data_IF_690250964880
#
_entry.id   IF_690250964880
#
_cell.length_a   1.000
_cell.length_b   1.000
_cell.length_c   1.000
_cell.angle_alpha   90.00
_cell.angle_beta   90.00
_cell.angle_gamma   90.00
#
_symmetry.space_group_name_H-M   'P 1'
#
loop_
_entity.id
_entity.type
_entity.pdbx_description
1 polymer ?
#
# COMPACT_ATOMS: atom_id res chain seq x y z
N UNK A 1 7.26 -37.08 -14.93
CA UNK A 1 5.95 -36.45 -14.32
C UNK A 1 5.45 -35.12 -15.27
N UNK A 2 4.57 -35.35 -16.50
CA UNK A 2 5.13 -33.80 -16.89
C UNK A 2 4.02 -32.59 -15.96
N UNK A 3 5.02 -31.59 -16.04
CA UNK A 3 4.35 -30.10 -15.26
C UNK A 3 2.82 -30.25 -16.42
N UNK A 4 1.82 -29.89 -15.81
CA UNK A 4 0.56 -29.66 -16.66
C UNK A 4 1.24 -27.54 -16.42
N UNK A 5 1.13 -27.36 -17.83
CA UNK A 5 1.01 -25.88 -18.47
C UNK A 5 0.29 -25.45 -17.08
N UNK A 6 0.68 -24.33 -16.66
CA UNK A 6 -0.19 -23.14 -16.45
C UNK A 6 -1.54 -22.46 -17.38
N UNK A 7 -2.10 -22.24 -16.73
CA UNK A 7 -3.38 -21.41 -17.83
C UNK A 7 -3.83 -19.88 -16.70
N UNK A 8 -4.18 -19.12 -17.80
CA UNK A 8 -4.40 -18.09 -17.00
C UNK A 8 -6.41 -18.63 -16.81
N UNK A 9 -7.01 -17.79 -15.20
CA UNK A 9 -7.78 -17.92 -14.77
C UNK A 9 -7.92 -16.16 -14.61
N UNK A 10 -9.31 -16.08 -15.16
CA UNK A 10 -9.95 -14.67 -14.22
C UNK A 10 -11.02 -14.96 -13.19
N UNK A 11 -10.59 -14.11 -11.93
CA UNK A 11 -11.49 -14.96 -11.29
C UNK A 11 -12.17 -13.07 -10.33
N UNK A 12 -13.36 -13.61 -10.18
CA UNK A 12 -14.18 -12.28 -10.16
C UNK A 12 -14.69 -12.21 -8.67
N UNK A 13 -15.03 -11.55 -7.79
CA UNK A 13 -15.85 -11.32 -6.67
C UNK A 13 -16.87 -10.81 -6.57
N UNK A 14 -17.60 -10.41 -5.73
CA UNK A 14 -19.24 -10.10 -5.50
C UNK A 14 -19.33 -8.66 -5.79
N UNK A 15 -18.25 -8.17 -5.32
CA UNK A 15 -18.12 -6.53 -5.08
C UNK A 15 -17.29 -5.94 -6.49
N UNK A 16 -17.56 -6.44 -7.62
CA UNK A 16 -16.89 -6.01 -8.21
C UNK A 16 -15.12 -6.03 -8.95
N UNK A 17 -14.31 -6.79 -7.80
CA UNK A 17 -12.97 -6.84 -7.86
C UNK A 17 -12.72 -8.03 -8.89
N UNK A 18 -11.87 -7.93 -9.69
CA UNK A 18 -11.26 -9.10 -10.70
C UNK A 18 -9.37 -9.36 -10.38
N UNK A 19 -9.09 -10.59 -10.63
CA UNK A 19 -7.31 -11.31 -10.51
C UNK A 19 -7.71 -11.78 -11.56
N UNK A 20 -6.12 -11.77 -12.06
CA UNK A 20 -5.59 -13.20 -12.86
C UNK A 20 -4.71 -13.71 -12.13
N UNK A 21 -5.15 -15.39 -12.36
CA UNK A 21 -4.13 -16.20 -11.92
C UNK A 21 -3.94 -17.05 -12.92
N UNK A 22 -2.46 -17.39 -12.43
CA UNK A 22 -1.80 -19.05 -13.15
C UNK A 22 -1.75 -19.84 -13.08
N UNK A 23 -2.97 -20.86 -13.23
CA UNK A 23 -2.99 -22.36 -12.34
C UNK A 23 -3.15 -23.37 -13.31
N UNK A 24 -3.13 -24.80 -13.16
CA UNK A 24 -3.00 -26.11 -13.84
C UNK A 24 -4.53 -26.42 -13.91
N UNK A 25 -5.35 -25.66 -13.65
CA UNK A 25 -6.74 -26.17 -13.31
C UNK A 25 -8.15 -25.08 -12.34
N UNK A 26 -9.12 -24.91 -12.57
CA UNK A 26 -9.88 -24.12 -12.32
C UNK A 26 -9.92 -24.36 -10.67
N UNK A 27 -10.29 -25.36 -10.43
CA UNK A 27 -10.33 -25.66 -8.63
C UNK A 27 -9.40 -25.01 -7.91
N UNK A 28 -8.08 -24.94 -8.42
CA UNK A 28 -6.57 -23.94 -8.01
C UNK A 28 -6.77 -23.04 -8.24
N UNK A 29 -7.28 -21.99 -9.17
CA UNK A 29 -7.54 -20.97 -9.77
C UNK A 29 -8.55 -20.21 -8.79
N UNK A 30 -9.70 -20.51 -8.36
CA UNK A 30 -11.01 -20.02 -7.61
C UNK A 30 -10.07 -19.88 -6.45
N UNK A 31 -9.55 -21.25 -5.69
CA UNK A 31 -8.87 -20.67 -4.77
C UNK A 31 -7.66 -19.98 -3.99
N UNK A 32 -6.69 -19.89 -5.15
CA UNK A 32 -5.38 -18.70 -5.00
C UNK A 32 -6.28 -17.21 -5.56
N UNK A 33 -7.07 -17.34 -6.38
CA UNK A 33 -7.60 -15.82 -7.05
C UNK A 33 -8.51 -15.41 -5.56
N UNK A 34 -8.99 -16.03 -5.12
CA UNK A 34 -10.13 -16.05 -3.46
C UNK A 34 -8.88 -15.00 -2.46
N UNK A 35 -7.96 -16.37 -2.58
CA UNK A 35 -6.64 -15.67 -1.53
C UNK A 35 -6.42 -14.26 -2.14
N UNK A 36 -5.92 -13.72 -3.34
CA UNK A 36 -5.34 -12.90 -4.01
C UNK A 36 -6.17 -11.26 -3.95
N UNK A 37 -7.65 -11.70 -4.41
CA UNK A 37 -8.60 -10.32 -3.69
C UNK A 37 -8.55 -10.40 -2.11
N UNK A 38 -8.30 -11.30 -1.50
CA UNK A 38 -8.37 -11.29 0.27
C UNK A 38 -10.03 -11.48 0.59
N UNK A 39 -10.69 -12.33 -0.33
CA UNK A 39 -11.96 -12.02 -0.19
C UNK A 39 -12.03 -14.47 0.41
N UNK A 40 -13.54 -14.76 0.34
CA UNK A 40 -13.88 -16.17 0.93
C UNK A 40 -13.96 -16.61 -0.60
N UNK A 41 -13.79 -18.19 -0.31
CA UNK A 41 -14.28 -18.78 -1.32
C UNK A 41 -15.69 -18.78 -1.81
N UNK A 42 -16.94 -18.86 -0.78
CA UNK A 42 -18.07 -18.54 -1.19
C UNK A 42 -18.15 -17.07 -1.94
N UNK A 43 -17.34 -16.41 -1.77
CA UNK A 43 -17.53 -14.72 -2.32
C UNK A 43 -17.26 -14.15 -3.91
N UNK A 44 -16.51 -15.38 -4.41
CA UNK A 44 -15.86 -15.47 -5.79
C UNK A 44 -17.36 -16.00 -6.59
N UNK A 45 -17.63 -14.83 -7.28
CA UNK A 45 -19.10 -15.20 -8.34
C UNK A 45 -18.19 -15.63 -9.39
N UNK A 46 -16.89 -15.53 -10.04
CA UNK A 46 -16.95 -16.09 -11.03
C UNK A 46 -15.33 -16.70 -11.18
N UNK A 47 -14.94 -17.88 -11.79
CA UNK A 47 -13.80 -18.24 -12.80
C UNK A 47 -13.75 -18.68 -13.54
N UNK A 48 -13.35 -18.21 -14.97
CA UNK A 48 -13.09 -18.61 -16.07
C UNK A 48 -11.97 -18.39 -17.03
N UNK A 49 -11.91 -19.48 -17.50
CA UNK A 49 -10.56 -19.12 -18.56
C UNK A 49 -10.09 -18.22 -19.24
N UNK A 50 -9.21 -17.11 -19.05
CA UNK A 50 -8.68 -16.43 -20.54
C UNK A 50 -7.12 -16.75 -20.45
N UNK A 51 -7.70 -17.13 -21.71
CA UNK A 51 -6.50 -17.90 -22.51
C UNK A 51 -5.92 -16.73 -23.26
N UNK A 52 -6.84 -15.32 -23.63
CA UNK A 52 -5.61 -14.30 -23.83
C UNK A 52 -4.59 -14.11 -23.02
N UNK A 53 -4.41 -14.39 -21.74
CA UNK A 53 -3.33 -14.22 -21.00
C UNK A 53 -2.46 -14.93 -20.87
N UNK A 54 -2.81 -16.32 -21.35
CA UNK A 54 -1.70 -17.69 -21.05
C UNK A 54 -0.50 -17.51 -21.36
N UNK A 55 -0.11 -16.67 -22.43
CA UNK A 55 1.49 -15.99 -22.76
C UNK A 55 2.34 -15.35 -21.24
N UNK A 56 1.57 -15.12 -20.51
CA UNK A 56 2.19 -13.68 -19.53
C UNK A 56 2.69 -15.03 -18.02
N UNK A 57 2.36 -16.23 -18.10
CA UNK A 57 2.44 -17.58 -17.10
C UNK A 57 4.17 -17.05 -16.78
N UNK A 58 4.39 -17.86 -15.44
CA UNK A 58 3.02 -17.57 -14.47
C UNK A 58 2.93 -15.98 -13.85
N UNK A 59 3.01 -15.16 -14.43
CA UNK A 59 1.97 -13.84 -14.04
C UNK A 59 3.28 -12.94 -13.44
N UNK A 60 2.74 -11.69 -13.22
CA UNK A 60 1.67 -11.01 -13.47
C UNK A 60 1.32 -10.87 -14.67
N UNK A 61 -0.12 -10.46 -14.95
CA UNK A 61 -0.44 -9.78 -16.81
C UNK A 61 0.05 -8.09 -16.09
N UNK A 62 0.81 -7.94 -17.22
CA UNK A 62 0.72 -6.50 -16.96
C UNK A 62 -0.15 -5.58 -17.36
N UNK A 63 -0.29 -4.13 -16.54
CA UNK A 63 -1.77 -3.90 -16.16
C UNK A 63 -2.13 -2.82 -17.49
N UNK A 64 -1.05 -2.62 -18.25
CA UNK A 64 -1.45 -1.89 -19.61
C UNK A 64 -2.30 -2.90 -20.41
N UNK A 65 -1.78 -4.35 -20.63
CA UNK A 65 -2.75 -5.15 -21.60
C UNK A 65 -3.65 -5.75 -20.67
N UNK A 66 -4.10 -5.41 -19.09
CA UNK A 66 -5.71 -5.55 -18.63
C UNK A 66 -6.45 -4.37 -18.85
N UNK A 67 -5.83 -3.07 -18.76
CA UNK A 67 -6.60 -1.87 -19.39
C UNK A 67 -7.26 -1.93 -20.76
N UNK A 68 -5.93 -2.51 -21.76
CA UNK A 68 -6.49 -3.23 -22.77
C UNK A 68 -7.33 -3.74 -23.56
N UNK A 69 -7.71 -4.96 -22.61
CA UNK A 69 -8.59 -5.93 -22.28
C UNK A 69 -10.09 -5.51 -22.10
N UNK A 70 -10.13 -4.05 -21.58
CA UNK A 70 -11.36 -3.53 -20.87
C UNK A 70 -11.20 -3.35 -19.58
N UNK A 71 -9.97 -4.12 -19.00
CA UNK A 71 -10.38 -3.89 -17.05
C UNK A 71 -9.78 -2.32 -16.92
N UNK A 72 -10.62 -2.20 -15.67
CA UNK A 72 -10.31 -0.35 -15.26
C UNK A 72 -9.39 -0.45 -13.84
N UNK A 73 -8.78 0.45 -13.63
CA UNK A 73 -8.04 0.49 -12.19
C UNK A 73 -8.44 1.91 -11.01
N UNK A 74 -8.28 1.80 -10.10
CA UNK A 74 -8.31 3.38 -9.47
C UNK A 74 -6.93 3.57 -9.33
N UNK A 75 -6.75 4.98 -10.03
CA UNK A 75 -5.77 6.06 -10.33
C UNK A 75 -4.89 6.13 -8.72
N UNK A 76 -3.55 5.60 -8.68
CA UNK A 76 -3.03 5.96 -7.24
C UNK A 76 -3.24 7.58 -6.90
N UNK A 77 -3.26 8.18 -7.98
CA UNK A 77 -3.27 10.00 -7.78
C UNK A 77 -4.27 10.92 -7.22
N UNK A 78 -5.66 9.77 -7.79
CA UNK A 78 -6.88 10.65 -7.33
C UNK A 78 -8.01 9.90 -7.24
N UNK A 79 -7.74 8.25 -6.97
CA UNK A 79 -8.82 7.53 -6.67
C UNK A 79 -9.80 7.31 -7.71
N UNK A 80 -9.68 8.43 -9.31
CA UNK A 80 -10.87 7.78 -9.72
C UNK A 80 -10.51 6.71 -11.08
N UNK A 81 -11.26 5.77 -11.22
CA UNK A 81 -11.36 5.07 -11.99
C UNK A 81 -10.43 5.49 -13.51
N UNK A 82 -9.47 4.47 -14.59
CA UNK A 82 -8.75 4.64 -15.69
C UNK A 82 -9.13 3.28 -16.37
N UNK A 83 -9.81 3.86 -17.38
CA UNK A 83 -10.28 2.24 -18.48
C UNK A 83 -9.16 2.76 -19.51
N UNK A 84 -9.23 1.90 -20.63
CA UNK A 84 -8.51 2.10 -22.08
C UNK A 84 -9.48 3.41 -22.66
N UNK A 85 -10.56 3.52 -22.69
CA UNK A 85 -11.83 4.07 -23.20
C UNK A 85 -11.07 5.43 -21.98
N UNK A 86 -11.04 5.79 -21.39
CA UNK A 86 -10.87 7.04 -20.50
C UNK A 86 -10.45 8.64 -21.37
N UNK A 87 -11.87 8.22 -21.42
CA UNK A 87 -11.67 9.78 -22.67
C UNK A 87 -12.43 11.35 -21.50
N UNK A 88 -12.57 10.90 -20.12
CA UNK A 88 -13.16 11.48 -19.30
C UNK A 88 -13.24 11.53 -17.50
N UNK A 89 -12.59 12.83 -17.45
CA UNK A 89 -12.49 13.08 -15.88
C UNK A 89 -13.73 12.98 -14.95
N UNK A 90 -14.25 13.03 -13.95
CA UNK A 90 -15.24 13.01 -13.53
C UNK A 90 -16.11 14.58 -13.91
N UNK A 91 -14.92 15.33 -13.80
CA UNK A 91 -16.20 16.76 -14.08
C UNK A 91 -16.06 17.09 -15.25
N UNK A 92 -15.99 16.48 -16.48
CA UNK A 92 -16.52 16.15 -17.93
C UNK A 92 -15.48 16.48 -18.41
N UNK A 93 -13.62 16.64 -17.84
CA UNK A 93 -12.31 17.14 -18.88
C UNK A 93 -12.05 15.76 -19.56
N UNK A 94 -11.88 16.24 -20.95
CA UNK A 94 -11.54 15.22 -22.27
C UNK A 94 -9.95 14.89 -21.44
N UNK A 95 -9.73 14.02 -21.52
CA UNK A 95 -8.48 13.18 -21.15
C UNK A 95 -7.90 12.17 -22.48
N UNK A 96 -7.05 12.48 -23.16
CA UNK A 96 -6.72 11.66 -24.27
C UNK A 96 -6.84 10.42 -24.16
N UNK A 97 -7.45 9.29 -24.96
CA UNK A 97 -7.63 7.52 -24.97
C UNK A 97 -6.13 7.93 -25.24
N UNK A 98 -5.82 6.70 -23.84
CA UNK A 98 -4.32 5.98 -23.78
C UNK A 98 -3.27 6.96 -23.32
N UNK A 99 -3.54 8.08 -22.87
CA UNK A 99 -2.88 8.93 -22.01
C UNK A 99 -2.40 8.60 -20.52
N UNK A 100 -3.44 7.49 -20.15
CA UNK A 100 -2.70 6.82 -18.65
C UNK A 100 -1.14 6.24 -18.33
N UNK A 101 -0.83 6.62 -17.43
CA UNK A 101 0.79 6.16 -16.87
C UNK A 101 0.32 4.60 -16.00
N UNK A 102 1.00 3.83 -16.59
CA UNK A 102 1.55 2.75 -15.33
C UNK A 102 3.10 2.71 -14.80
N UNK A 103 3.42 2.71 -14.07
CA UNK A 103 4.55 2.14 -13.12
C UNK A 103 4.87 1.46 -12.10
N UNK A 104 5.58 0.82 -11.87
CA UNK A 104 5.55 -0.44 -11.22
C UNK A 104 4.27 -0.99 -10.49
N UNK A 105 3.18 -1.25 -11.07
CA UNK A 105 1.66 -1.81 -11.04
C UNK A 105 0.93 -0.72 -10.37
N UNK A 106 1.44 0.69 -10.83
CA UNK A 106 0.51 1.55 -10.04
C UNK A 106 0.43 1.92 -11.78
N UNK A 107 -1.09 2.77 -11.45
CA UNK A 107 -2.05 2.77 -12.81
C UNK A 107 -2.18 4.58 -12.50
N UNK A 108 -1.90 5.34 -13.14
CA UNK A 108 -2.18 6.63 -12.90
C UNK A 108 -3.10 7.85 -14.35
N UNK A 109 -4.48 8.50 -13.88
CA UNK A 109 -4.79 9.12 -15.16
C UNK A 109 -4.29 10.05 -15.90
N UNK A 110 -3.32 10.73 -15.34
CA UNK A 110 -2.27 11.45 -16.00
C UNK A 110 -0.53 11.34 -15.54
N UNK A 111 -0.11 12.43 -15.73
CA UNK A 111 1.32 12.32 -16.25
C UNK A 111 1.49 13.52 -14.31
N UNK A 112 0.50 14.42 -14.14
CA UNK A 112 -0.11 15.66 -12.97
C UNK A 112 -0.18 14.26 -11.99
N UNK A 113 -1.12 13.14 -11.67
CA UNK A 113 -1.05 12.37 -11.10
C UNK A 113 -0.04 11.45 -10.47
N UNK A 114 0.48 11.18 -11.55
CA UNK A 114 1.67 10.29 -10.89
C UNK A 114 3.04 11.74 -10.29
N UNK A 115 3.12 12.50 -10.91
CA UNK A 115 3.96 13.83 -10.51
C UNK A 115 2.98 13.91 -9.06
N UNK A 116 2.32 14.28 -8.55
CA UNK A 116 1.25 14.38 -7.07
C UNK A 116 1.95 12.94 -6.59
N UNK A 117 1.59 11.64 -6.76
CA UNK A 117 1.84 10.67 -5.86
C UNK A 117 3.11 10.67 -5.75
N UNK A 118 4.69 10.63 -5.88
CA UNK A 118 5.80 11.14 -6.15
C UNK A 118 6.21 12.49 -5.12
N UNK A 119 5.51 13.12 -5.59
CA UNK A 119 5.86 14.49 -4.03
C UNK A 119 5.22 13.51 -3.11
N UNK A 120 3.79 13.04 -2.56
CA UNK A 120 3.86 13.14 -1.33
C UNK A 120 4.52 11.34 -0.94
N UNK A 121 5.06 11.33 -2.04
CA UNK A 121 5.82 9.65 -0.95
C UNK A 121 7.05 10.36 -1.08
N UNK A 122 8.13 11.43 -1.72
CA UNK A 122 9.00 11.94 -0.95
C UNK A 122 8.97 12.88 0.16
N UNK A 123 7.72 13.73 0.26
CA UNK A 123 7.39 14.07 1.66
C UNK A 123 7.07 13.25 2.64
N UNK A 124 6.76 11.84 2.17
CA UNK A 124 6.41 11.41 3.25
C UNK A 124 7.78 10.55 3.92
N UNK A 125 8.42 10.11 2.88
CA UNK A 125 9.82 10.04 3.19
C UNK A 125 10.44 11.02 4.18
N UNK A 126 10.47 12.15 4.03
CA UNK A 126 11.28 13.18 4.61
C UNK A 126 10.40 13.47 5.77
N UNK A 127 9.23 13.08 6.32
CA UNK A 127 8.55 13.17 7.21
C UNK A 127 9.28 12.43 8.08
N UNK A 128 8.97 11.26 7.70
CA UNK A 128 9.74 9.52 8.66
C UNK A 128 11.00 9.88 9.10
N UNK A 129 11.73 10.53 7.49
CA UNK A 129 13.56 10.82 8.31
C UNK A 129 13.46 11.88 9.77
N UNK A 130 12.66 13.17 9.40
CA UNK A 130 12.50 14.17 10.44
C UNK A 130 11.82 13.57 11.77
N UNK A 131 11.38 12.73 11.76
CA UNK A 131 10.78 12.27 12.94
C UNK A 131 12.26 11.28 13.36
N UNK A 132 12.58 10.25 13.08
CA UNK A 132 13.84 9.74 13.24
C UNK A 132 14.68 10.76 14.49
N UNK A 133 15.22 11.54 13.41
CA UNK A 133 16.15 12.68 13.99
C UNK A 133 15.52 13.51 15.02
N UNK A 134 14.29 13.40 15.76
CA UNK A 134 13.67 14.31 16.23
C UNK A 134 13.91 13.38 17.33
N UNK A 135 13.47 12.29 17.56
CA UNK A 135 13.44 10.80 18.37
C UNK A 135 14.88 10.46 18.93
N UNK A 136 15.84 10.40 18.26
CA UNK A 136 17.56 10.36 18.27
C UNK A 136 18.16 11.89 18.86
N UNK A 137 17.75 13.03 18.54
CA UNK A 137 17.92 13.85 19.48
C UNK A 137 17.41 14.10 20.71
N UNK A 138 15.63 13.57 20.81
CA UNK A 138 15.20 13.98 22.14
C UNK A 138 15.80 12.85 22.77
N UNK A 139 16.11 11.37 22.55
CA UNK A 139 16.57 9.98 23.24
C UNK A 139 18.29 9.97 22.97
N UNK A 140 19.06 10.46 23.33
CA UNK A 140 20.45 10.30 22.62
C UNK A 140 20.61 8.85 22.98
N UNK A 141 21.28 8.38 21.86
CA UNK A 141 21.43 6.70 22.25
C UNK A 141 20.32 5.39 22.02
N UNK A 142 19.24 5.82 22.05
CA UNK A 142 17.82 5.04 21.41
C UNK A 142 18.47 4.26 19.73
N UNK A 143 17.50 3.43 19.82
CA UNK A 143 17.64 2.75 18.45
C UNK A 143 16.25 2.93 18.23
N UNK A 144 15.68 3.41 17.02
CA UNK A 144 14.65 3.19 16.24
C UNK A 144 14.67 1.96 15.90
N UNK A 145 13.65 1.41 15.73
CA UNK A 145 13.07 -0.16 15.15
C UNK A 145 11.85 0.10 14.01
N UNK A 146 10.87 1.24 14.03
CA UNK A 146 10.11 1.49 13.09
C UNK A 146 9.55 2.62 13.17
N UNK A 147 8.76 3.09 12.27
CA UNK A 147 8.59 4.38 11.85
C UNK A 147 7.08 4.19 10.92
N UNK A 148 5.93 5.00 11.53
CA UNK A 148 5.14 5.31 11.14
C UNK A 148 4.21 6.96 10.83
N UNK A 149 3.96 7.33 9.30
CA UNK A 149 3.33 8.59 9.01
C UNK A 149 2.47 8.57 8.33
N UNK A 150 1.58 8.77 8.98
CA UNK A 150 0.09 8.93 8.28
C UNK A 150 -0.11 10.18 7.24
N UNK A 151 -0.46 9.57 6.23
CA UNK A 151 -0.38 10.93 5.04
C UNK A 151 1.34 11.13 4.23
N UNK A 152 1.66 12.56 4.56
CA UNK A 152 2.57 12.79 3.66
C UNK A 152 3.71 13.62 4.38
N UNK A 153 3.08 14.14 6.03
CA UNK A 153 3.64 15.01 6.46
C UNK A 153 2.96 14.61 8.17
N UNK A 154 4.52 15.20 9.09
CA UNK A 154 3.99 15.16 10.32
C UNK A 154 3.30 16.35 11.09
N UNK A 155 2.00 15.39 11.27
CA UNK A 155 0.79 15.46 11.83
C UNK A 155 0.87 15.45 13.41
N UNK A 156 0.18 16.38 14.62
CA UNK A 156 0.37 16.30 15.67
C UNK A 156 -0.53 15.15 16.11
N UNK A 157 -0.24 14.58 16.52
CA UNK A 157 -1.40 13.13 16.96
C UNK A 157 -2.51 13.63 18.06
N UNK A 158 -3.93 13.53 17.52
CA UNK A 158 -4.94 14.41 18.32
C UNK A 158 -5.64 13.17 19.07
N UNK A 159 -6.58 13.82 19.76
CA UNK A 159 -7.29 12.51 20.91
C UNK A 159 -8.72 12.27 19.80
N UNK A 160 -9.07 12.84 18.38
CA UNK A 160 -10.34 12.35 18.01
C UNK A 160 -9.97 11.01 16.96
N UNK A 161 -8.48 11.38 16.45
CA UNK A 161 -8.03 10.21 15.30
C UNK A 161 -7.01 9.82 15.47
N UNK A 162 -6.46 9.59 16.97
CA UNK A 162 -5.36 8.95 17.26
C UNK A 162 -4.07 9.27 16.80
N UNK A 163 -2.89 8.63 17.26
CA UNK A 163 -1.44 9.17 16.83
C UNK A 163 -1.19 8.54 15.45
N UNK A 164 -0.85 9.82 15.05
CA UNK A 164 -0.67 10.14 13.25
C UNK A 164 0.48 9.53 13.07
N UNK A 165 1.77 10.23 13.55
CA UNK A 165 3.05 9.44 13.37
C UNK A 165 3.96 9.18 14.77
N UNK A 166 3.75 8.15 14.50
CA UNK A 166 4.88 7.05 15.49
C UNK A 166 5.97 6.97 15.08
N UNK A 167 7.20 6.89 16.07
CA UNK A 167 8.51 5.97 15.97
C UNK A 167 8.57 4.94 17.26
N UNK A 168 9.00 4.10 16.93
CA UNK A 168 8.79 3.07 17.54
C UNK A 168 10.31 2.78 18.09
N UNK A 169 10.94 2.72 19.28
CA UNK A 169 12.15 2.55 19.81
C UNK A 169 12.45 2.04 20.97
N UNK A 170 13.89 1.53 21.31
CA UNK A 170 14.01 1.04 21.97
C UNK A 170 15.23 1.84 22.53
N UNK A 171 15.98 1.98 24.01
CA UNK A 171 16.61 2.40 24.70
C UNK A 171 17.59 1.61 25.95
N UNK A 172 18.74 1.94 26.45
CA UNK A 172 19.92 1.09 26.87
C UNK A 172 19.11 0.98 27.89
N UNK A 173 19.16 -0.48 28.53
CA UNK A 173 18.26 -0.79 29.48
C UNK A 173 16.30 -1.29 29.37
N UNK A 174 15.89 -0.80 27.89
CA UNK A 174 14.83 -1.07 28.16
C UNK A 174 14.54 -2.44 27.54
N UNK A 175 13.48 -3.31 28.35
CA UNK A 175 12.65 -4.34 28.14
C UNK A 175 11.77 -4.52 27.22
N UNK A 176 11.04 -3.28 26.67
CA UNK A 176 10.07 -3.54 25.80
C UNK A 176 10.22 -2.47 24.74
N UNK A 177 9.37 -2.63 23.59
CA UNK A 177 9.49 -1.26 22.59
C UNK A 177 8.88 -0.02 23.48
N UNK A 178 8.86 0.81 23.28
CA UNK A 178 8.47 1.77 23.24
C UNK A 178 7.85 3.03 21.85
N UNK A 179 7.46 4.26 22.84
CA UNK A 179 7.11 4.96 21.26
C UNK A 179 6.93 6.46 21.74
N UNK A 180 7.27 7.42 20.54
CA UNK A 180 7.34 8.44 20.36
C UNK A 180 5.54 9.52 19.33
N UNK A 181 5.03 9.41 20.43
CA UNK A 181 4.21 10.23 19.35
C UNK A 181 4.16 11.53 18.94
N UNK A 182 4.35 11.95 17.88
CA UNK A 182 4.54 13.36 17.38
C UNK A 182 3.53 13.90 17.98
N UNK A 183 3.80 15.29 18.14
CA UNK A 183 2.53 16.52 19.23
C UNK A 183 1.93 15.65 20.11
N UNK A 184 2.49 14.71 21.02
CA UNK A 184 2.34 14.12 22.30
C UNK A 184 3.52 13.84 23.13
N UNK A 185 4.26 13.14 22.52
CA UNK A 185 5.53 12.85 23.42
C UNK A 185 5.63 11.20 23.29
N UNK A 186 6.77 11.04 24.51
CA UNK A 186 7.08 9.66 24.54
C UNK A 186 6.01 8.54 25.76
N UNK A 187 5.87 7.94 24.86
CA UNK A 187 4.87 6.51 25.20
C UNK A 187 5.88 4.77 26.37
N UNK A 188 6.36 5.49 27.56
CA UNK A 188 6.74 4.20 27.57
C UNK A 188 6.27 3.19 28.81
N UNK A 189 6.54 2.30 28.75
CA UNK A 189 5.91 1.22 29.79
C UNK A 189 6.03 1.29 31.07
N UNK A 190 5.30 1.08 32.21
CA UNK A 190 5.36 1.24 33.81
C UNK A 190 6.94 1.12 33.85
N UNK A 191 6.94 -0.44 33.50
CA UNK A 191 8.07 -1.46 33.95
C UNK A 191 9.71 -0.43 33.32
N UNK A 192 9.56 0.27 32.38
CA UNK A 192 10.46 0.69 31.45
C UNK A 192 10.92 2.54 32.25
N UNK A 193 9.94 2.85 32.47
CA UNK A 193 9.78 4.13 32.89
C UNK A 193 10.73 4.65 33.97
N UNK A 194 11.40 3.58 34.92
CA UNK A 194 12.42 4.45 35.34
C UNK A 194 13.91 4.33 35.44
N UNK A 195 13.70 3.60 34.38
CA UNK A 195 15.22 3.34 33.76
C UNK A 195 15.15 4.72 32.60
N UNK A 196 13.79 4.75 32.07
CA UNK A 196 13.64 6.12 31.11
C UNK A 196 14.12 7.13 31.56
N UNK A 197 13.21 7.31 32.66
CA UNK A 197 13.62 8.69 33.74
C UNK A 197 14.95 8.80 33.88
N UNK A 198 15.45 7.76 34.12
CA UNK A 198 17.05 7.96 34.85
C UNK A 198 17.92 8.43 33.37
N UNK A 199 17.96 8.03 32.32
CA UNK A 199 18.50 8.74 31.26
C UNK A 199 17.64 9.61 31.00
N UNK A 200 17.22 10.48 30.62
CA UNK A 200 16.36 11.28 30.11
C UNK A 200 15.42 11.89 30.63
N UNK A 201 14.90 11.88 31.94
CA UNK A 201 14.43 12.68 33.00
C UNK A 201 14.66 14.53 33.41
N UNK A 202 16.02 13.91 33.15
CA UNK A 202 16.73 15.61 33.37
C UNK A 202 16.86 16.79 32.21
N UNK A 203 15.86 16.92 31.60
CA UNK A 203 15.79 18.00 30.41
C UNK A 203 14.75 18.85 30.52
#
# INVERSE_FOLDING_TARGET
MSDKPLKAYKVDDDDGHSCVVFETNSAAARRNGASELDTDWESVESCRRAPQFDQYAPGPVPDEVLLLDGWWFECCGCSKSVTDDSTRAADGTVIDPGTYVVRNRHVFCTQECLARHDASERMKVAAQDALIELVEAKFPGCKIESVHVYGDRLEASDSRHGAKCVAYFTFPGAQSLSEYRFGDGAWITKTDLPAFEALYGAA
#
